data_IF_726486534662
#
_entry.id   IF_726486534662
#
_cell.length_a   1.000
_cell.length_b   1.000
_cell.length_c   1.000
_cell.angle_alpha   90.00
_cell.angle_beta   90.00
_cell.angle_gamma   90.00
#
_symmetry.space_group_name_H-M   'P 1'
#
loop_
_entity.id
_entity.type
_entity.pdbx_description
1 polymer ?
#
# COMPACT_ATOMS: atom_id res chain seq x y z
N UNK A 1 -23.77 27.49 -13.56
CA UNK A 1 -22.81 26.96 -11.99
C UNK A 1 -21.35 27.16 -12.32
N UNK A 2 -21.05 28.67 -12.06
CA UNK A 2 -19.98 28.72 -12.26
C UNK A 2 -18.57 27.71 -10.62
N UNK A 3 -17.78 27.31 -11.30
CA UNK A 3 -17.24 26.15 -10.34
C UNK A 3 -16.29 26.99 -9.35
N UNK A 4 -16.61 27.20 -8.09
CA UNK A 4 -16.16 27.80 -7.30
C UNK A 4 -14.54 27.12 -7.12
N UNK A 5 -13.59 27.87 -7.47
CA UNK A 5 -12.34 26.99 -7.22
C UNK A 5 -12.09 27.42 -5.61
N UNK A 6 -12.44 26.29 -4.93
CA UNK A 6 -12.01 26.70 -3.36
C UNK A 6 -10.68 26.96 -3.10
N UNK A 7 -10.69 28.11 -2.74
CA UNK A 7 -9.26 29.49 -1.98
C UNK A 7 -8.91 28.95 -1.26
N UNK A 8 -7.63 28.73 -1.13
CA UNK A 8 -6.67 27.71 -0.55
C UNK A 8 -6.19 28.29 0.82
N UNK A 9 -6.18 27.23 1.90
CA UNK A 9 -6.54 27.35 3.34
C UNK A 9 -4.35 26.68 3.49
N UNK A 10 -4.99 27.12 5.23
CA UNK A 10 -3.60 26.84 5.62
C UNK A 10 -4.06 25.31 6.24
N UNK A 11 -2.80 24.21 5.70
CA UNK A 11 -2.58 22.73 6.71
C UNK A 11 -2.65 22.92 7.60
N UNK A 12 -3.17 22.62 9.06
CA UNK A 12 -2.33 22.21 10.20
C UNK A 12 -0.99 21.93 10.48
N UNK A 13 -0.19 21.50 9.17
CA UNK A 13 1.03 20.58 9.55
C UNK A 13 1.42 20.92 7.68
N UNK A 14 2.94 21.48 7.62
CA UNK A 14 3.40 21.56 6.23
C UNK A 14 3.19 19.73 5.44
N UNK A 15 3.36 20.09 4.30
CA UNK A 15 3.71 19.38 3.58
C UNK A 15 4.71 18.30 3.13
N UNK A 16 4.44 17.04 3.86
CA UNK A 16 5.67 16.23 4.39
C UNK A 16 7.00 16.01 2.90
N UNK A 17 5.97 16.11 1.86
CA UNK A 17 6.78 15.80 0.83
C UNK A 17 7.36 16.94 0.37
N UNK A 18 6.81 18.33 0.37
CA UNK A 18 7.89 19.31 -0.34
C UNK A 18 7.74 20.59 0.73
N UNK A 19 6.61 20.52 1.70
CA UNK A 19 7.39 21.88 2.52
C UNK A 19 6.51 22.86 2.77
N UNK A 20 5.50 22.68 1.56
CA UNK A 20 4.53 23.58 1.11
C UNK A 20 3.39 23.98 2.49
N UNK A 21 2.88 25.26 2.76
CA UNK A 21 1.62 25.06 3.39
C UNK A 21 0.11 24.99 3.14
N UNK A 22 0.34 25.76 1.58
CA UNK A 22 -1.21 25.80 1.18
C UNK A 22 -1.45 24.93 0.58
N UNK A 23 -2.83 24.87 0.93
CA UNK A 23 -3.95 23.80 0.17
C UNK A 23 -5.38 23.87 0.43
N UNK A 24 -5.80 23.21 -0.36
CA UNK A 24 -7.01 22.97 -0.82
C UNK A 24 -8.06 21.57 -0.15
N UNK A 25 -9.38 22.00 -0.03
CA UNK A 25 -9.60 20.69 0.29
C UNK A 25 -10.37 19.68 -0.36
N UNK A 26 -10.37 18.85 -0.49
CA UNK A 26 -10.64 17.91 -1.45
C UNK A 26 -12.18 17.18 -0.84
N UNK A 27 -12.50 16.69 0.45
CA UNK A 27 -13.36 16.35 0.61
C UNK A 27 -13.14 16.72 2.56
N UNK A 28 -14.88 16.59 3.29
CA UNK A 28 -14.47 16.56 4.31
C UNK A 28 -15.46 15.21 5.10
N UNK A 29 -15.20 14.18 4.53
CA UNK A 29 -15.90 12.93 4.19
C UNK A 29 -14.86 11.57 4.59
N UNK A 30 -14.95 10.89 5.17
CA UNK A 30 -14.58 9.44 5.04
C UNK A 30 -16.07 8.68 4.11
N UNK A 31 -15.61 7.51 3.80
CA UNK A 31 -16.37 6.67 3.06
C UNK A 31 -17.49 6.28 4.03
N UNK A 32 -17.12 6.24 5.32
CA UNK A 32 -18.12 5.16 6.41
C UNK A 32 -18.71 6.21 6.78
N UNK A 33 -18.91 7.66 6.19
CA UNK A 33 -19.65 8.47 6.44
C UNK A 33 -19.43 10.02 7.39
N UNK A 34 -17.91 9.35 8.24
CA UNK A 34 -17.48 9.94 9.79
C UNK A 34 -16.94 11.43 8.71
N UNK A 35 -16.67 12.37 9.93
CA UNK A 35 -15.92 13.37 9.45
C UNK A 35 -14.22 13.15 9.31
N UNK A 36 -14.05 13.23 8.01
CA UNK A 36 -12.34 13.48 7.42
C UNK A 36 -12.13 14.49 6.48
N UNK A 37 -11.31 15.24 7.25
CA UNK A 37 -10.90 16.36 6.41
C UNK A 37 -9.73 16.14 5.52
N UNK A 38 -9.90 16.03 4.43
CA UNK A 38 -8.37 15.35 3.76
C UNK A 38 -8.45 16.62 2.30
N UNK A 39 -7.29 17.04 2.02
CA UNK A 39 -6.33 17.95 1.84
C UNK A 39 -5.71 17.82 0.48
N UNK A 40 -5.43 18.45 0.11
CA UNK A 40 -4.15 18.48 -1.41
C UNK A 40 -3.05 19.49 -1.29
N UNK A 41 -1.95 19.25 -1.40
CA UNK A 41 -0.65 20.57 -1.17
C UNK A 41 -1.12 21.20 -2.49
N UNK A 42 -1.08 22.54 -2.56
CA UNK A 42 -0.64 23.19 -3.99
C UNK A 42 0.11 23.09 -4.80
N UNK A 43 1.11 23.24 -4.25
CA UNK A 43 2.54 22.90 -4.52
C UNK A 43 2.89 21.34 -5.33
N UNK A 44 3.27 20.37 -4.67
CA UNK A 44 3.36 18.76 -5.29
C UNK A 44 2.18 18.25 -5.46
N UNK A 45 0.65 18.51 -4.95
CA UNK A 45 -0.30 17.41 -5.02
C UNK A 45 -0.29 16.16 -4.33
N UNK A 46 0.55 16.19 -3.44
CA UNK A 46 0.46 15.15 -2.10
C UNK A 46 -1.31 15.75 -1.41
N UNK A 47 -1.47 14.61 -1.53
CA UNK A 47 -2.79 14.15 -0.47
C UNK A 47 -3.01 13.34 0.85
N UNK A 48 -3.36 14.23 1.91
CA UNK A 48 -3.89 13.80 3.22
C UNK A 48 -4.81 14.17 4.01
N UNK A 49 -4.70 13.48 5.35
CA UNK A 49 -6.03 13.64 6.28
C UNK A 49 -5.36 14.95 7.15
N UNK A 50 -5.74 16.15 7.39
CA UNK A 50 -5.21 17.13 7.81
C UNK A 50 -6.84 17.65 8.58
N UNK A 51 -6.42 17.29 10.05
CA UNK A 51 -5.50 16.70 10.75
C UNK A 51 -5.64 15.48 10.91
N UNK A 52 -4.48 14.52 11.10
CA UNK A 52 -4.17 13.16 10.89
C UNK A 52 -5.35 12.51 12.02
N UNK A 53 -5.75 11.13 11.94
CA UNK A 53 -6.46 10.76 12.92
C UNK A 53 -5.80 10.51 14.14
N UNK A 54 -6.11 10.92 15.02
CA UNK A 54 -5.48 10.15 16.16
C UNK A 54 -5.32 8.85 16.49
N UNK A 55 -4.25 8.05 17.07
CA UNK A 55 -3.88 7.13 17.23
C UNK A 55 -4.43 6.03 15.96
N UNK A 56 -3.74 6.12 15.10
CA UNK A 56 -3.72 5.64 13.72
C UNK A 56 -2.34 3.89 13.95
N UNK A 57 -1.35 4.84 14.69
CA UNK A 57 -0.20 3.48 15.57
C UNK A 57 -1.71 2.35 16.19
N UNK A 58 -2.12 3.06 17.20
CA UNK A 58 -2.91 2.07 17.79
C UNK A 58 -3.75 1.25 17.42
N UNK A 59 -4.29 2.03 16.36
CA UNK A 59 -5.57 1.38 15.26
C UNK A 59 -5.47 0.46 14.11
N UNK A 60 -4.30 0.00 14.04
CA UNK A 60 -2.90 -0.80 13.89
C UNK A 60 -2.58 -2.04 15.03
N UNK A 61 -2.53 -2.29 15.77
CA UNK A 61 -2.13 -2.51 16.67
C UNK A 61 -3.22 -3.80 17.37
N UNK A 62 -4.21 -2.81 17.62
CA UNK A 62 -5.10 -3.44 18.47
C UNK A 62 -6.61 -3.54 17.60
N UNK A 63 -7.18 -2.69 17.12
CA UNK A 63 -8.41 -2.75 16.70
C UNK A 63 -8.83 -2.96 15.05
N UNK A 64 -7.29 -2.49 14.51
CA UNK A 64 -7.80 -3.24 12.78
C UNK A 64 -8.60 -4.41 12.66
N UNK A 65 -7.94 -5.58 13.38
CA UNK A 65 -8.50 -6.99 13.50
C UNK A 65 -9.70 -7.27 14.36
N UNK A 66 -9.78 -6.70 15.76
CA UNK A 66 -10.69 -7.23 16.65
C UNK A 66 -11.60 -6.79 15.70
N UNK A 67 -11.67 -5.33 15.30
CA UNK A 67 -13.42 -4.70 14.94
C UNK A 67 -13.77 -5.23 13.56
N UNK A 68 -12.38 -5.84 12.95
CA UNK A 68 -12.84 -6.24 11.22
C UNK A 68 -13.03 -7.70 10.71
N UNK A 69 -12.49 -8.52 12.09
CA UNK A 69 -12.49 -10.31 12.01
C UNK A 69 -12.98 -10.76 12.91
N UNK A 70 -12.95 -9.98 14.40
CA UNK A 70 -12.97 -11.11 15.57
C UNK A 70 -12.50 -12.37 15.82
N UNK A 71 -11.38 -12.25 14.85
CA UNK A 71 -10.66 -13.98 15.32
C UNK A 71 -9.22 -13.75 14.59
N UNK A 72 -8.37 -14.51 15.01
CA UNK A 72 -6.47 -14.31 15.03
C UNK A 72 -6.31 -15.51 14.40
N UNK A 73 -7.22 -16.55 14.23
CA UNK A 73 -7.53 -17.51 13.23
C UNK A 73 -8.08 -17.35 11.97
N UNK A 74 -7.58 -17.04 10.49
CA UNK A 74 -7.82 -16.57 9.55
C UNK A 74 -8.96 -17.97 8.93
N UNK A 75 -10.08 -17.45 8.48
CA UNK A 75 -10.86 -18.61 7.59
C UNK A 75 -10.20 -18.64 6.28
N UNK A 76 -10.87 -19.36 5.86
CA UNK A 76 -9.75 -20.46 4.89
C UNK A 76 -9.98 -19.39 3.70
N UNK A 77 -11.14 -19.01 3.21
CA UNK A 77 -11.14 -18.34 2.16
C UNK A 77 -10.57 -16.98 2.22
N UNK A 78 -9.44 -16.45 3.19
CA UNK A 78 -9.16 -15.00 3.71
C UNK A 78 -8.12 -15.53 3.20
N UNK A 79 -7.11 -16.68 3.47
CA UNK A 79 -6.29 -17.14 2.92
C UNK A 79 -6.25 -17.47 1.32
N UNK A 80 -6.96 -18.32 1.41
CA UNK A 80 -7.78 -18.58 -0.23
C UNK A 80 -7.16 -16.96 -1.12
N UNK A 81 -7.57 -15.69 -0.79
CA UNK A 81 -7.86 -14.86 -1.08
C UNK A 81 -6.73 -13.87 -0.94
N UNK A 82 -6.00 -13.70 0.07
CA UNK A 82 -4.85 -13.51 0.64
C UNK A 82 -3.65 -14.40 -0.42
N UNK A 83 -3.71 -15.55 -0.48
CA UNK A 83 -2.77 -16.47 -1.30
C UNK A 83 -2.61 -15.66 -2.81
N UNK A 84 -4.24 -15.66 -3.24
CA UNK A 84 -4.20 -15.16 -4.74
C UNK A 84 -3.75 -13.64 -5.34
N UNK A 85 -3.89 -12.82 -3.71
CA UNK A 85 -3.19 -11.80 -4.08
C UNK A 85 -1.70 -12.13 -4.14
N UNK A 86 -0.85 -12.59 -3.21
CA UNK A 86 0.50 -13.41 -2.88
C UNK A 86 1.08 -13.78 -4.93
N UNK A 87 -0.23 -14.81 -5.18
CA UNK A 87 0.20 -14.96 -6.64
C UNK A 87 0.72 -13.76 -7.74
N UNK A 88 -0.39 -12.87 -7.46
CA UNK A 88 -0.46 -11.71 -8.26
C UNK A 88 0.81 -10.51 -8.00
N UNK A 89 1.02 -10.51 -6.63
CA UNK A 89 2.22 -10.07 -6.34
C UNK A 89 3.60 -10.33 -6.79
N UNK A 90 4.00 -11.55 -6.55
CA UNK A 90 4.75 -12.96 -7.27
C UNK A 90 4.61 -12.59 -8.58
N UNK A 91 3.67 -11.97 -9.65
CA UNK A 91 3.87 -12.00 -11.42
C UNK A 91 4.40 -10.43 -11.40
N UNK A 92 4.41 -9.19 -10.41
CA UNK A 92 5.17 -8.35 -10.62
C UNK A 92 6.21 -8.26 -10.31
N UNK A 93 6.85 -9.09 -9.60
CA UNK A 93 8.34 -9.05 -9.21
C UNK A 93 9.20 -10.20 -9.84
N UNK A 94 8.38 -11.78 -10.27
CA UNK A 94 9.28 -12.74 -10.46
C UNK A 94 10.59 -12.40 -11.74
N UNK A 95 10.58 -11.47 -12.19
CA UNK A 95 11.81 -11.25 -13.29
C UNK A 95 12.66 -10.46 -12.54
N UNK A 96 12.46 -10.56 -10.92
CA UNK A 96 13.88 -10.07 -9.77
C UNK A 96 13.99 -11.25 -9.33
N UNK A 97 13.47 -12.52 -9.41
CA UNK A 97 13.39 -13.49 -8.46
C UNK A 97 14.30 -14.60 -9.03
N UNK A 98 15.28 -14.91 -10.32
CA UNK A 98 15.99 -15.45 -10.71
C UNK A 98 17.14 -16.35 -9.77
N UNK A 99 17.33 -15.36 -8.94
CA UNK A 99 18.59 -16.60 -7.88
C UNK A 99 17.77 -16.06 -6.67
N UNK A 100 18.08 -17.09 -5.80
CA UNK A 100 17.71 -16.96 -3.98
C UNK A 100 18.31 -15.29 -3.99
N UNK A 101 17.32 -15.40 -2.95
CA UNK A 101 17.96 -13.09 -2.35
C UNK A 101 17.28 -13.33 -1.07
N UNK A 102 17.89 -12.41 -0.11
CA UNK A 102 17.32 -12.02 1.02
C UNK A 102 16.87 -10.78 1.15
N UNK A 103 15.63 -11.18 1.35
CA UNK A 103 14.53 -10.40 0.98
C UNK A 103 13.62 -10.12 2.64
N UNK A 104 13.13 -8.91 2.92
CA UNK A 104 11.78 -7.80 3.42
C UNK A 104 10.61 -7.87 2.75
N UNK A 105 9.54 -8.65 3.83
CA UNK A 105 8.09 -7.92 3.24
C UNK A 105 7.79 -6.96 4.24
N UNK A 106 7.57 -5.71 4.49
CA UNK A 106 6.95 -4.97 5.08
C UNK A 106 5.00 -4.57 5.39
N UNK A 107 5.06 -5.24 6.15
CA UNK A 107 3.22 -5.58 6.80
C UNK A 107 3.29 -6.74 6.08
N UNK A 108 3.40 -7.31 6.75
CA UNK A 108 3.73 -8.99 6.09
C UNK A 108 2.27 -10.01 5.88
N UNK A 109 1.22 -8.85 6.87
CA UNK A 109 0.05 -9.24 7.79
C UNK A 109 -0.56 -11.05 7.88
N UNK A 110 -1.02 -12.03 6.83
CA UNK A 110 -1.30 -13.10 7.48
C UNK A 110 -0.10 -14.34 7.12
N UNK A 111 0.96 -13.43 6.39
CA UNK A 111 2.41 -14.03 5.43
C UNK A 111 2.38 -14.81 4.16
N UNK A 112 1.09 -15.21 3.67
CA UNK A 112 0.87 -15.37 2.54
C UNK A 112 1.84 -15.43 1.24
N UNK A 113 2.25 -14.11 1.47
CA UNK A 113 3.16 -13.71 0.75
C UNK A 113 4.58 -14.30 0.82
N UNK A 114 5.25 -13.90 1.62
CA UNK A 114 6.91 -14.46 2.10
C UNK A 114 6.42 -15.73 2.59
N UNK A 115 5.63 -16.34 2.79
CA UNK A 115 5.37 -18.07 2.66
C UNK A 115 5.30 -18.44 0.65
N UNK A 116 5.11 -17.74 -0.25
CA UNK A 116 5.46 -17.79 -1.10
C UNK A 116 6.62 -18.03 -1.24
N UNK A 117 7.50 -16.78 -0.86
CA UNK A 117 9.02 -16.66 -1.55
C UNK A 117 9.72 -17.57 -0.53
N UNK A 118 9.19 -17.85 0.41
CA UNK A 118 10.18 -18.63 1.09
C UNK A 118 10.33 -20.27 0.64
N UNK A 119 8.97 -20.41 0.16
CA UNK A 119 9.00 -21.95 -0.65
C UNK A 119 9.25 -21.78 -2.04
N UNK A 120 9.62 -20.79 -2.99
CA UNK A 120 10.76 -20.76 -3.63
C UNK A 120 12.13 -21.03 -3.59
N UNK A 121 12.23 -20.52 -2.29
CA UNK A 121 13.64 -20.92 -1.75
C UNK A 121 14.47 -19.65 -1.42
N UNK A 122 13.99 -18.18 -1.27
CA UNK A 122 14.25 -17.34 -0.88
C UNK A 122 14.60 -17.28 0.59
N UNK A 123 15.61 -16.17 1.15
CA UNK A 123 15.74 -16.16 2.89
C UNK A 123 14.92 -14.78 2.91
N UNK A 124 13.57 -15.55 3.70
CA UNK A 124 12.70 -13.97 3.94
C UNK A 124 12.46 -13.53 5.39
N UNK A 125 12.77 -12.29 5.61
CA UNK A 125 12.05 -11.87 6.89
C UNK A 125 10.94 -10.57 6.40
N UNK A 126 9.69 -10.87 7.51
CA UNK A 126 8.93 -10.05 7.93
C UNK A 126 8.71 -8.73 8.87
N UNK A 127 8.42 -7.88 9.14
CA UNK A 127 7.74 -7.20 9.91
C UNK A 127 6.10 -6.86 9.90
N UNK A 128 5.69 -6.57 11.09
CA UNK A 128 4.19 -6.92 11.21
C UNK A 128 3.86 -6.42 12.92
N UNK A 129 2.71 -5.41 12.15
CA UNK A 129 2.61 -4.24 13.97
C UNK A 129 1.78 -5.00 14.37
N UNK A 130 0.43 -6.00 13.63
CA UNK A 130 -0.44 -7.00 14.53
C UNK A 130 -0.05 -8.21 14.68
N UNK A 131 0.55 -8.56 16.28
CA UNK A 131 0.73 -9.32 16.98
C UNK A 131 0.33 -10.68 17.17
N UNK A 132 -1.09 -10.73 16.68
CA UNK A 132 -1.81 -11.95 16.33
C UNK A 132 -1.57 -12.50 14.81
N UNK A 133 -1.37 -11.54 13.82
CA UNK A 133 -0.47 -12.15 12.23
C UNK A 133 0.25 -12.53 12.46
N UNK A 134 1.07 -12.02 13.47
CA UNK A 134 2.87 -12.02 13.35
C UNK A 134 2.96 -13.64 13.68
N UNK A 135 2.31 -13.42 14.60
CA UNK A 135 2.31 -14.99 15.46
C UNK A 135 1.71 -16.15 14.87
N UNK A 136 0.61 -15.66 14.49
CA UNK A 136 0.01 -16.94 13.82
C UNK A 136 0.83 -17.26 12.38
N UNK A 137 1.11 -16.24 11.50
CA UNK A 137 1.94 -16.62 10.45
C UNK A 137 3.20 -17.55 10.78
N UNK A 138 4.16 -17.09 11.89
CA UNK A 138 5.12 -17.57 11.94
C UNK A 138 5.19 -19.42 12.53
N UNK A 139 3.98 -19.17 13.38
CA UNK A 139 3.61 -20.76 13.57
C UNK A 139 3.47 -21.22 12.73
N UNK A 140 2.14 -21.16 11.29
CA UNK A 140 2.19 -21.71 10.64
C UNK A 140 2.63 -21.63 9.32
N UNK A 141 3.37 -20.88 9.11
CA UNK A 141 4.21 -20.64 7.88
C UNK A 141 5.58 -20.74 8.48
N UNK A 142 6.32 -21.25 9.40
CA UNK A 142 7.75 -20.84 9.98
C UNK A 142 8.33 -19.53 9.55
N UNK A 143 7.56 -18.62 9.37
CA UNK A 143 8.44 -17.09 8.93
C UNK A 143 8.91 -16.65 10.01
N UNK A 144 10.21 -16.06 9.85
CA UNK A 144 10.75 -15.19 10.74
C UNK A 144 10.08 -14.01 10.79
N UNK A 145 9.39 -13.55 11.52
CA UNK A 145 9.01 -11.88 11.85
C UNK A 145 9.11 -11.20 12.91
N UNK A 146 9.15 -10.28 13.10
CA UNK A 146 9.92 -9.00 13.64
C UNK A 146 8.19 -8.23 14.12
N UNK A 147 7.86 -8.13 15.69
CA UNK A 147 6.54 -7.45 15.77
C UNK A 147 7.18 -6.53 16.04
N UNK A 148 6.32 -5.48 15.07
CA UNK A 148 5.81 -3.63 15.64
C UNK A 148 6.01 -3.68 13.76
N UNK A 149 5.95 -1.58 13.98
CA UNK A 149 5.89 -1.22 13.09
C UNK A 149 7.84 -0.84 12.32
N UNK A 150 7.47 -0.60 10.91
CA UNK A 150 8.90 -0.95 10.26
C UNK A 150 9.95 0.39 10.91
N UNK A 151 9.42 1.59 11.38
CA UNK A 151 9.54 2.58 11.90
C UNK A 151 10.77 2.44 12.88
N UNK A 152 10.47 1.17 13.98
CA UNK A 152 10.84 0.84 15.10
C UNK A 152 11.44 -0.26 15.06
N UNK A 153 11.77 -1.36 13.73
CA UNK A 153 11.81 -2.46 13.45
C UNK A 153 13.57 -2.73 13.26
N UNK A 154 14.13 -3.59 14.15
CA UNK A 154 16.03 -3.88 13.84
C UNK A 154 15.90 -4.62 12.57
N UNK A 155 16.78 -3.99 11.94
CA UNK A 155 17.80 -4.45 10.39
C UNK A 155 19.17 -4.11 10.28
N UNK A 156 19.63 -4.97 9.87
CA UNK A 156 20.94 -4.99 9.19
C UNK A 156 21.05 -4.28 8.13
N UNK A 157 21.57 -2.72 8.34
CA UNK A 157 22.19 -1.78 7.07
C UNK A 157 22.10 -2.33 5.78
N UNK A 158 22.14 -2.50 4.62
CA UNK A 158 22.40 -3.01 3.35
C UNK A 158 22.46 -4.35 3.08
N UNK A 159 21.57 -5.37 3.92
CA UNK A 159 21.04 -6.85 3.93
C UNK A 159 20.45 -7.14 2.74
N UNK A 160 19.10 -6.23 2.30
CA UNK A 160 18.29 -7.27 1.69
C UNK A 160 18.59 -6.83 0.12
N UNK A 161 18.39 -7.69 -0.87
CA UNK A 161 18.62 -7.37 -2.22
C UNK A 161 17.00 -7.21 -2.91
N UNK A 162 16.00 -7.52 -2.20
CA UNK A 162 14.48 -6.95 -2.39
C UNK A 162 14.05 -6.62 -1.20
N UNK A 163 13.21 -5.90 -1.18
CA UNK A 163 12.28 -4.97 -0.21
C UNK A 163 10.86 -4.69 -0.77
N UNK A 164 9.86 -5.42 0.01
CA UNK A 164 8.34 -4.85 -0.81
C UNK A 164 8.01 -4.58 0.69
N UNK A 165 6.89 -3.33 -0.13
CA UNK A 165 5.98 -3.01 0.96
C UNK A 165 4.40 -2.64 -0.28
N UNK A 166 3.62 -3.84 0.56
CA UNK A 166 2.65 -3.70 -0.18
C UNK A 166 1.08 -3.06 0.71
N UNK A 167 0.38 -1.81 -0.02
CA UNK A 167 -0.20 -1.21 1.22
C UNK A 167 0.11 -0.86 2.57
N UNK A 168 0.91 -0.75 3.03
CA UNK A 168 1.65 -0.07 3.78
C UNK A 168 1.81 1.24 4.47
N UNK A 169 2.14 2.07 3.38
CA UNK A 169 3.08 3.11 3.08
C UNK A 169 1.83 4.47 3.45
N UNK A 170 0.49 4.29 3.10
CA UNK A 170 -0.41 5.04 2.76
C UNK A 170 -1.02 5.32 4.21
N UNK A 171 -0.27 4.25 5.10
CA UNK A 171 -1.13 3.90 6.79
C UNK A 171 0.30 4.71 7.47
N UNK A 172 1.33 5.02 7.05
CA UNK A 172 2.35 5.19 7.93
C UNK A 172 2.19 7.58 8.30
N UNK A 173 2.43 7.44 9.79
CA UNK A 173 2.82 9.06 9.91
C UNK A 173 3.57 9.63 9.14
N UNK A 174 5.12 9.28 8.81
CA UNK A 174 6.00 9.66 8.01
C UNK A 174 6.86 8.96 6.77
N UNK A 175 6.41 9.05 6.22
CA UNK A 175 5.82 8.06 4.21
C UNK A 175 8.07 8.37 4.12
N UNK A 176 8.17 9.79 4.16
CA UNK A 176 9.81 9.60 4.24
C UNK A 176 10.86 9.25 4.66
N UNK A 177 10.03 9.30 6.08
CA UNK A 177 11.35 8.51 7.65
C UNK A 177 10.94 7.13 6.97
N UNK A 178 9.83 6.11 6.73
CA UNK A 178 9.85 4.78 6.31
C UNK A 178 10.82 4.73 4.97
N UNK A 179 10.65 5.12 3.88
CA UNK A 179 11.24 4.88 2.49
C UNK A 179 12.15 5.47 2.60
N UNK A 180 13.58 6.20 3.79
CA UNK A 180 14.32 6.71 3.72
C UNK A 180 15.05 5.38 4.49
N UNK A 181 14.17 4.86 5.74
CA UNK A 181 14.73 3.37 6.19
C UNK A 181 15.24 2.27 5.75
N UNK A 182 13.95 2.28 4.74
CA UNK A 182 14.03 1.41 4.08
C UNK A 182 15.20 1.16 2.35
N UNK A 183 15.25 2.10 2.28
CA UNK A 183 16.70 2.52 1.41
C UNK A 183 17.78 1.97 2.24
N UNK A 184 17.99 2.33 3.75
CA UNK A 184 19.52 1.84 4.41
C UNK A 184 19.64 0.40 4.51
N UNK A 185 18.32 -0.05 4.44
CA UNK A 185 18.19 -1.46 4.31
C UNK A 185 18.46 -2.31 3.24
N UNK A 186 18.68 -1.89 2.01
CA UNK A 186 18.90 -2.13 0.67
C UNK A 186 20.57 -2.01 0.36
N UNK A 187 21.02 -3.28 -0.02
CA UNK A 187 22.56 -3.63 -0.87
C UNK A 187 22.46 -2.58 -1.54
N UNK A 188 23.61 -2.54 -2.46
CA UNK A 188 23.46 -1.52 -3.39
C UNK A 188 23.03 -1.40 -4.70
N UNK A 189 23.14 -2.84 -5.12
CA UNK A 189 22.31 -2.96 -5.95
C UNK A 189 20.31 -3.43 -5.84
N UNK A 190 20.25 -3.44 -4.45
CA UNK A 190 19.08 -3.55 -4.18
C UNK A 190 17.66 -3.10 -4.66
N UNK A 191 16.50 -3.83 -4.82
CA UNK A 191 15.36 -3.08 -5.11
C UNK A 191 14.31 -3.12 -3.80
N UNK A 192 13.98 -1.79 -4.02
CA UNK A 192 12.72 -1.72 -3.25
C UNK A 192 11.22 -1.53 -4.06
N UNK A 193 10.18 -2.10 -3.64
CA UNK A 193 8.78 -2.41 -4.70
C UNK A 193 7.99 -1.66 -3.44
N UNK A 194 7.05 -1.01 -3.56
CA UNK A 194 6.09 0.08 -3.37
C UNK A 194 4.65 -0.29 -4.00
N UNK A 195 3.75 -0.44 -3.64
CA UNK A 195 2.58 -0.57 -3.86
C UNK A 195 1.12 0.15 -2.75
N UNK A 196 0.60 1.21 -3.58
CA UNK A 196 -0.17 2.20 -3.09
C UNK A 196 -1.74 1.99 -3.80
N UNK A 197 -2.74 2.03 -3.04
CA UNK A 197 -3.99 3.16 -3.62
C UNK A 197 -3.33 4.20 -4.51
N UNK A 198 -3.78 4.14 -5.93
CA UNK A 198 -3.88 5.27 -6.87
C UNK A 198 -4.75 6.38 -6.38
N UNK A 199 -4.49 7.38 -6.53
CA UNK A 199 -5.44 8.88 -5.89
C UNK A 199 -6.16 9.25 -7.44
N UNK A 200 -5.65 8.89 -8.04
CA UNK A 200 -6.21 8.81 -9.85
C UNK A 200 -7.42 7.79 -10.14
N UNK A 201 -7.26 7.21 -9.32
CA UNK A 201 -8.23 5.63 -9.73
C UNK A 201 -9.56 6.09 -9.55
N UNK A 202 -10.33 5.79 -10.91
CA UNK A 202 -11.90 5.81 -10.72
C UNK A 202 -12.87 4.70 -10.70
N UNK A 203 -12.08 3.57 -10.31
CA UNK A 203 -12.75 2.45 -10.43
C UNK A 203 -13.49 1.90 -9.22
N UNK A 204 -13.31 3.12 -8.12
CA UNK A 204 -14.22 2.71 -7.25
C UNK A 204 -14.97 3.78 -7.24
N UNK A 205 -16.14 3.90 -6.05
CA UNK A 205 -16.73 4.83 -6.21
C UNK A 205 -16.60 6.51 -5.61
N UNK A 206 -16.98 7.07 -5.77
CA UNK A 206 -16.42 8.62 -5.37
C UNK A 206 -16.30 8.62 -3.88
N UNK A 207 -17.31 8.52 -3.17
CA UNK A 207 -17.30 7.89 -1.53
C UNK A 207 -16.91 7.67 -1.29
N UNK A 208 -15.92 6.19 -1.66
CA UNK A 208 -15.29 5.26 -1.57
C UNK A 208 -13.56 5.61 -1.67
N UNK A 209 -13.60 6.86 -2.01
CA UNK A 209 -11.73 7.75 -2.01
C UNK A 209 -11.48 7.42 -0.89
N UNK A 210 -11.69 8.44 0.13
CA UNK A 210 -11.12 8.69 1.43
C UNK A 210 -11.82 8.05 2.75
N UNK A 211 -10.43 7.24 3.43
CA UNK A 211 -10.81 6.01 4.86
C UNK A 211 -9.75 7.13 5.47
N UNK A 212 -9.86 6.67 6.85
CA UNK A 212 -9.98 6.99 8.11
C UNK A 212 -8.52 6.21 8.37
N UNK A 213 -8.32 5.33 8.14
CA UNK A 213 -6.88 4.34 7.79
C UNK A 213 -5.62 4.68 7.25
N UNK A 214 -5.95 5.74 6.08
CA UNK A 214 -5.00 6.36 4.90
C UNK A 214 -4.60 7.51 4.97
N UNK A 215 -3.68 7.90 5.86
CA UNK A 215 -3.31 9.22 6.30
C UNK A 215 -2.93 9.75 5.09
N UNK A 216 -2.41 8.86 4.15
CA UNK A 216 -2.21 9.92 2.95
C UNK A 216 -2.81 8.80 1.75
N UNK A 217 -2.91 9.78 0.37
CA UNK A 217 -3.80 8.81 -0.58
C UNK A 217 -2.00 9.67 -1.74
N UNK A 218 -1.67 8.43 -2.86
CA UNK A 218 -0.59 9.25 -3.68
C UNK A 218 -0.72 8.61 -4.45
N UNK A 219 -0.41 9.84 -5.89
CA UNK A 219 0.12 9.24 -7.38
C UNK A 219 0.94 8.73 -7.86
N UNK A 220 1.16 8.37 -8.93
CA UNK A 220 2.55 7.87 -9.28
C UNK A 220 3.43 9.06 -9.19
N UNK A 221 2.98 10.49 -9.37
CA UNK A 221 4.25 11.46 -9.20
C UNK A 221 4.27 11.58 -8.05
N UNK A 222 3.78 11.74 -6.70
CA UNK A 222 4.11 11.90 -5.48
C UNK A 222 4.63 10.83 -5.11
N UNK A 223 4.79 9.65 -5.29
CA UNK A 223 5.09 8.71 -4.90
C UNK A 223 6.47 8.60 -5.17
N UNK A 224 7.04 8.93 -6.93
CA UNK A 224 8.21 8.99 -7.63
C UNK A 224 8.98 9.51 -7.14
N UNK A 225 7.91 11.06 -6.04
CA UNK A 225 9.12 12.07 -5.55
C UNK A 225 9.55 11.84 -4.63
N UNK A 226 8.96 11.36 -3.56
CA UNK A 226 8.91 10.46 -2.49
C UNK A 226 10.25 9.84 -2.18
N UNK A 227 10.31 8.82 -3.85
CA UNK A 227 11.53 8.21 -3.83
C UNK A 227 12.80 8.45 -3.97
N UNK A 228 12.49 9.82 -5.10
CA UNK A 228 13.82 10.73 -5.59
C UNK A 228 14.33 11.94 -3.86
N UNK A 229 13.21 11.90 -2.98
CA UNK A 229 13.69 12.53 -1.74
C UNK A 229 14.68 11.93 -1.06
N UNK A 230 14.20 10.44 -0.81
CA UNK A 230 15.33 9.44 -0.10
C UNK A 230 16.27 8.91 -1.18
N UNK A 231 16.87 9.73 -1.62
CA UNK A 231 17.75 9.18 -2.26
C UNK A 231 17.77 7.66 -3.79
N UNK A 232 16.21 7.81 -4.13
CA UNK A 232 16.11 6.45 -4.52
C UNK A 232 15.55 6.68 -6.26
N UNK A 233 15.97 6.11 -7.05
CA UNK A 233 15.40 6.58 -8.70
C UNK A 233 14.48 5.11 -8.97
N UNK A 234 12.98 5.32 -9.69
CA UNK A 234 12.51 4.63 -10.39
C UNK A 234 13.09 3.84 -11.39
N UNK A 235 12.81 2.58 -11.35
CA UNK A 235 13.66 1.51 -12.68
C UNK A 235 12.65 1.51 -13.42
N UNK A 236 10.78 1.79 -12.94
CA UNK A 236 9.69 1.22 -13.62
C UNK A 236 8.75 1.07 -12.60
N UNK A 237 7.43 1.23 -13.59
CA UNK A 237 6.52 1.16 -12.26
C UNK A 237 5.11 0.55 -13.37
N UNK A 238 4.02 0.17 -12.46
CA UNK A 238 2.80 -0.27 -13.09
C UNK A 238 1.93 -0.48 -12.12
N UNK A 239 0.51 -0.28 -13.18
CA UNK A 239 -0.75 -0.25 -12.86
C UNK A 239 -1.28 -1.40 -12.92
N UNK A 240 -2.03 -1.70 -11.37
CA UNK A 240 -3.18 -2.63 -11.42
C UNK A 240 -4.37 -2.63 -12.70
N UNK A 241 -5.02 -3.56 -13.18
CA UNK A 241 -5.85 -3.54 -14.54
C UNK A 241 -6.70 -2.48 -14.70
N UNK A 242 -7.58 -2.11 -13.47
CA UNK A 242 -7.98 -1.24 -12.95
C UNK A 242 -7.83 -0.17 -12.56
N UNK A 243 -6.93 0.32 -12.47
CA UNK A 243 -5.71 1.51 -12.57
C UNK A 243 -6.04 1.97 -10.85
N UNK A 244 -6.36 0.89 -10.32
CA UNK A 244 -6.57 1.12 -8.54
C UNK A 244 -5.53 0.98 -7.72
N UNK A 245 -4.09 0.56 -8.20
CA UNK A 245 -3.13 0.85 -7.30
C UNK A 245 -2.32 1.05 -8.71
N UNK A 246 -1.12 1.87 -7.68
CA UNK A 246 0.33 2.19 -8.77
C UNK A 246 1.35 1.46 -7.69
N UNK A 247 2.22 0.67 -8.71
CA UNK A 247 3.01 -0.30 -7.83
C UNK A 247 4.58 0.49 -8.49
N UNK A 248 5.61 0.75 -7.66
CA UNK A 248 6.78 1.12 -8.10
C UNK A 248 7.99 0.92 -7.60
N UNK A 249 9.36 0.09 -8.87
CA UNK A 249 10.02 -0.42 -8.56
C UNK A 249 11.91 0.88 -8.43
N UNK A 250 12.02 0.76 -7.24
CA UNK A 250 13.06 1.72 -7.08
C UNK A 250 14.66 1.22 -6.83
N UNK A 251 15.62 1.59 -7.21
CA UNK A 251 16.99 1.63 -7.21
C UNK A 251 17.60 2.60 -6.42
N UNK A 252 18.64 2.56 -5.62
CA UNK A 252 19.26 3.38 -4.53
C UNK A 252 19.85 4.46 -5.76
N UNK A 253 19.44 5.41 -6.07
CA UNK A 253 20.77 6.88 -6.92
C UNK A 253 22.12 6.68 -6.05
N UNK A 254 22.76 7.13 -7.24
CA UNK A 254 24.25 7.05 -7.45
C UNK A 254 24.87 8.58 -6.16
N UNK A 255 23.90 9.05 -6.31
CA UNK A 255 24.09 10.54 -5.09
C UNK A 255 22.66 10.74 -4.43
N UNK A 256 23.21 11.31 -3.30
CA UNK A 256 21.99 11.87 -2.48
C UNK A 256 21.45 13.12 -3.29
N UNK A 257 20.16 13.60 -3.03
CA UNK A 257 19.66 14.38 -3.33
C UNK A 257 20.51 15.57 -2.87
N UNK A 258 20.82 17.03 -3.11
CA UNK A 258 20.93 18.01 -2.55
C UNK A 258 19.87 18.17 -1.40
N UNK A 259 20.12 18.82 -0.24
CA UNK A 259 19.69 19.37 1.12
C UNK A 259 18.68 20.69 0.76
N UNK A 260 18.71 21.29 -0.51
CA UNK A 260 18.36 22.74 -1.00
C UNK A 260 16.54 21.93 -2.01
N UNK A 261 17.22 20.50 -2.55
CA UNK A 261 16.52 20.35 -3.69
C UNK A 261 14.53 20.42 -3.21
N UNK A 262 14.08 21.31 -4.82
CA UNK A 262 12.91 21.49 -5.12
C UNK A 262 12.07 20.07 -5.02
N UNK A 263 11.10 19.95 -4.15
CA UNK A 263 9.89 19.17 -4.09
C UNK A 263 8.98 19.13 -4.75
N UNK A 264 8.46 20.29 -4.92
CA UNK A 264 7.48 20.37 -6.53
C UNK A 264 6.86 20.27 -7.53
N UNK A 265 5.52 19.72 -7.65
CA UNK A 265 5.64 19.07 -8.54
C UNK A 265 4.58 19.95 -9.45
N UNK A 266 4.66 20.21 -10.99
CA UNK A 266 3.99 21.50 -11.59
C UNK A 266 2.72 20.74 -11.92
N UNK A 267 1.60 21.64 -11.45
CA UNK A 267 0.36 20.79 -12.71
C UNK A 267 -0.29 19.65 -11.60
N UNK A 268 0.48 19.01 -10.75
CA UNK A 268 0.05 18.13 -10.58
C UNK A 268 -1.56 18.09 -9.75
N UNK A 269 -1.10 19.19 -8.71
CA UNK A 269 -1.99 19.28 -7.73
C UNK A 269 -3.81 19.74 -8.75
N UNK A 270 -3.66 20.36 -9.46
CA UNK A 270 -4.48 20.57 -10.68
C UNK A 270 -5.30 19.29 -11.24
N UNK A 271 -4.36 18.37 -11.84
CA UNK A 271 -4.39 17.33 -12.45
C UNK A 271 -5.60 15.99 -11.73
N UNK A 272 -5.31 16.20 -10.50
CA UNK A 272 -5.47 15.66 -8.95
C UNK A 272 -6.50 15.73 -8.70
N UNK A 273 -7.16 17.62 -8.97
CA UNK A 273 -8.45 18.03 -8.18
C UNK A 273 -9.68 17.85 -9.78
N UNK A 274 -8.99 18.09 -10.76
CA UNK A 274 -9.83 18.09 -11.87
C UNK A 274 -10.63 16.26 -12.02
N UNK A 275 -9.53 14.97 -11.96
CA UNK A 275 -10.17 13.80 -11.98
C UNK A 275 -10.78 13.56 -10.60
N UNK A 276 -10.82 14.22 -9.78
CA UNK A 276 -11.81 13.85 -8.65
C UNK A 276 -12.84 14.41 -8.60
N UNK A 277 -12.90 15.91 -9.08
CA UNK A 277 -14.04 16.53 -9.29
C UNK A 277 -14.67 15.71 -10.58
N UNK A 278 -14.55 15.78 -11.41
CA UNK A 278 -14.91 14.58 -12.62
C UNK A 278 -15.52 13.54 -12.62
N UNK A 279 -14.86 12.51 -11.09
CA UNK A 279 -15.86 11.60 -10.91
C UNK A 279 -16.41 11.77 -9.85
N UNK A 280 -17.98 12.12 -10.24
CA UNK A 280 -19.08 11.80 -9.59
C UNK A 280 -20.02 10.60 -9.44
N UNK A 281 -20.23 10.62 -8.67
CA UNK A 281 -21.50 9.19 -8.31
C UNK A 281 -21.81 9.31 -9.90
N UNK A 282 -22.97 9.90 -10.47
CA UNK A 282 -23.68 9.47 -11.59
C UNK A 282 -23.12 8.89 -12.77
N UNK A 283 -21.50 9.54 -13.17
CA UNK A 283 -20.73 9.10 -13.92
C UNK A 283 -20.02 7.59 -13.74
N UNK A 284 -20.09 7.24 -12.01
CA UNK A 284 -19.86 6.02 -11.79
C UNK A 284 -20.45 4.86 -11.90
N UNK A 285 -22.12 5.47 -11.75
CA UNK A 285 -23.20 4.44 -11.50
C UNK A 285 -23.58 4.24 -13.28
N UNK A 286 -23.69 5.37 -13.85
CA UNK A 286 -23.68 4.70 -15.09
C UNK A 286 -23.06 4.38 -16.00
N UNK A 287 -22.03 3.81 -15.27
CA UNK A 287 -20.48 3.06 -16.27
C UNK A 287 -20.99 2.12 -16.14
N UNK A 288 -20.04 0.78 -16.34
CA UNK A 288 -20.26 -0.50 -16.55
C UNK A 288 -19.21 -0.99 -15.42
N UNK A 289 -17.99 -0.46 -14.50
CA UNK A 289 -17.50 -0.90 -13.98
C UNK A 289 -17.69 -1.35 -12.79
N UNK A 290 -18.88 -0.40 -12.30
CA UNK A 290 -19.28 -1.36 -10.83
C UNK A 290 -19.99 -2.67 -10.79
N UNK A 291 -20.72 -2.73 -12.15
CA UNK A 291 -21.61 -3.92 -12.66
C UNK A 291 -20.71 -5.09 -12.60
N UNK A 292 -19.58 -4.88 -13.31
CA UNK A 292 -18.64 -6.26 -13.25
C UNK A 292 -17.77 -6.21 -12.11
N UNK A 293 -17.43 -5.31 -11.70
CA UNK A 293 -17.14 -5.83 -9.93
C UNK A 293 -18.23 -6.21 -9.04
N UNK A 294 -19.21 -6.11 -9.28
CA UNK A 294 -20.48 -6.85 -8.93
C UNK A 294 -20.46 -8.47 -8.78
N UNK A 295 -20.73 -8.55 -10.27
CA UNK A 295 -20.56 -10.01 -10.74
C UNK A 295 -19.45 -10.86 -10.55
N UNK A 296 -18.15 -10.23 -10.25
CA UNK A 296 -17.36 -10.91 -10.31
C UNK A 296 -16.66 -10.99 -8.90
N UNK A 297 -17.10 -9.86 -8.08
CA UNK A 297 -17.40 -10.55 -6.35
C UNK A 297 -18.63 -11.81 -6.23
N UNK A 298 -18.97 -11.95 -7.18
CA UNK A 298 -20.19 -12.76 -6.59
C UNK A 298 -20.00 -14.54 -7.29
N UNK A 299 -19.16 -14.38 -8.40
CA UNK A 299 -18.39 -15.52 -9.14
C UNK A 299 -17.48 -15.77 -8.17
N UNK A 300 -16.57 -14.98 -8.10
CA UNK A 300 -15.50 -15.42 -6.54
C UNK A 300 -15.84 -16.29 -5.74
N UNK A 301 -16.88 -15.58 -4.92
CA UNK A 301 -17.82 -15.77 -3.58
C UNK A 301 -18.33 -17.35 -3.95
N UNK A 302 -18.69 -17.74 -4.89
CA UNK A 302 -19.12 -19.27 -5.37
C UNK A 302 -17.60 -20.39 -5.87
N UNK A 303 -16.49 -18.94 -6.65
CA UNK A 303 -15.56 -19.81 -6.52
C UNK A 303 -14.61 -20.39 -5.16
N UNK A 304 -14.58 -19.68 -4.05
CA UNK A 304 -13.97 -19.33 -3.03
C UNK A 304 -14.35 -20.53 -2.00
N UNK A 305 -15.83 -21.12 -2.69
CA UNK A 305 -16.50 -21.72 -1.26
C UNK A 305 -16.39 -23.29 -1.55
N UNK A 306 -16.01 -23.61 -2.55
CA UNK A 306 -15.03 -24.80 -3.52
C UNK A 306 -13.92 -25.04 -3.07
N UNK A 307 -13.26 -24.03 -3.68
CA UNK A 307 -11.91 -24.03 -3.74
C UNK A 307 -11.14 -24.24 -2.24
N UNK A 308 -11.95 -23.65 -0.96
CA UNK A 308 -11.49 -24.19 0.36
C UNK A 308 -11.62 -25.64 0.98
N UNK A 309 -12.47 -26.40 -0.23
CA UNK A 309 -12.81 -27.86 0.31
C UNK A 309 -11.69 -28.47 -0.10
N UNK A 310 -11.62 -29.85 1.67
CA UNK A 310 -10.63 -30.69 1.25
C UNK A 310 -9.17 -30.63 1.90
N UNK A 311 -9.13 -29.58 2.48
CA UNK A 311 -7.87 -28.79 3.19
C UNK A 311 -7.96 -28.67 4.81
N UNK A 312 -6.92 -29.32 4.85
CA UNK A 312 -6.95 -29.06 6.93
C UNK A 312 -6.75 -28.07 7.41
N UNK A 313 -5.40 -27.38 6.67
CA UNK A 313 -4.80 -25.96 7.50
C UNK A 313 -4.34 -25.12 6.35
N UNK A 314 -4.05 -23.69 6.99
CA UNK A 314 -3.70 -22.89 6.26
C UNK A 314 -2.77 -22.77 4.85
N UNK A 315 -1.96 -23.63 5.67
CA UNK A 315 -0.54 -23.96 4.96
C UNK A 315 -0.51 -24.84 3.82
N UNK A 316 -1.58 -26.22 4.54
CA UNK A 316 -1.70 -26.92 2.58
C UNK A 316 -3.09 -26.53 2.08
N UNK A 317 -3.49 -25.42 2.23
CA UNK A 317 -3.98 -24.67 1.17
C UNK A 317 -3.29 -23.93 0.55
N UNK A 318 -2.43 -23.19 0.98
CA UNK A 318 -1.20 -22.50 0.42
C UNK A 318 -0.21 -23.28 -0.30
N UNK A 319 -0.14 -24.76 -0.17
CA UNK A 319 0.81 -25.27 -1.05
C UNK A 319 0.22 -25.67 -2.42
N UNK A 320 -1.37 -25.86 -1.99
CA UNK A 320 -2.27 -26.07 -3.24
C UNK A 320 -2.17 -25.13 -4.24
N UNK A 321 -2.24 -24.50 -3.40
CA UNK A 321 -2.63 -22.91 -4.53
C UNK A 321 -1.22 -22.72 -5.24
N UNK A 322 0.20 -22.59 -4.25
CA UNK A 322 1.18 -22.10 -5.08
C UNK A 322 2.14 -23.70 -6.03
N UNK A 323 1.15 -25.03 -5.85
CA UNK A 323 1.41 -26.10 -6.43
C UNK A 323 3.06 -25.90 -7.84
N UNK A 324 1.89 -24.99 -8.61
CA UNK A 324 2.83 -24.84 -10.17
C UNK A 324 3.90 -24.12 -10.36
N UNK A 325 4.16 -23.40 -9.05
CA UNK A 325 5.10 -22.61 -9.14
C UNK A 325 6.28 -23.04 -8.20
N UNK A 326 6.34 -24.18 -7.62
CA UNK A 326 7.01 -24.76 -6.46
C UNK A 326 7.37 -26.19 -7.20
#
# INVERSE_FOLDING_TARGET
MQAQTAEPTIATSPCHLCGGEHVSVLSNRSRDGGELRTVICSDCGLVWSDPFPHNARKFYEEDYRLNYKKTYEPKAKHVLRAGNVALTRHEKIKHLLANPQTMLDVGTGGGEFAYLLKSLGHNIQGIEPNKGYGEYSAAEYGLQLQHGFIQDGEFEPESFDLITIWHVLEHTEDPFFVVNKLRSLLKADGILVVEVPNMEATCQSPISTFHEAHLYNFNLATLRKLGEKAGLIEERHLFSEDGGNVTLFFKKAANLPEAQANWTIAGNAQRISSIYKAHTNLKHYTGLAPYRRFVGRMTRSLYEKNAVKGFTNSKSLLDGLYKDLL
#
